data_IF_711924178682
#
_entry.id   IF_711924178682
#
_cell.length_a   1.000
_cell.length_b   1.000
_cell.length_c   1.000
_cell.angle_alpha   90.00
_cell.angle_beta   90.00
_cell.angle_gamma   90.00
#
_symmetry.space_group_name_H-M   'P 1'
#
loop_
_entity.id
_entity.type
_entity.pdbx_description
1 polymer ?
#
# COMPACT_ATOMS: atom_id res chain seq x y z
N UNK A 1 -53.08 13.53 -4.02
CA UNK A 1 -52.21 13.99 -3.46
C UNK A 1 -50.30 13.21 -3.83
N UNK A 2 -49.63 13.70 -4.47
CA UNK A 2 -48.53 13.89 -5.82
C UNK A 2 -47.47 12.65 -4.67
N UNK A 3 -46.95 11.34 -5.39
CA UNK A 3 -45.95 11.06 -5.02
C UNK A 3 -44.73 11.89 -5.67
N UNK A 4 -43.78 12.53 -5.08
CA UNK A 4 -42.92 13.53 -5.84
C UNK A 4 -41.62 12.60 -5.54
N UNK A 5 -41.25 11.77 -6.72
CA UNK A 5 -39.95 11.14 -7.14
C UNK A 5 -38.83 12.01 -6.60
N UNK A 6 -37.83 11.71 -5.30
CA UNK A 6 -36.82 12.15 -5.04
C UNK A 6 -35.73 11.61 -6.12
N UNK A 7 -34.91 12.02 -7.18
CA UNK A 7 -34.44 11.65 -8.31
C UNK A 7 -32.86 12.48 -7.65
N UNK A 8 -31.73 11.41 -7.21
CA UNK A 8 -30.43 11.74 -6.83
C UNK A 8 -29.84 12.07 -8.19
N UNK A 9 -28.88 13.03 -8.00
CA UNK A 9 -27.98 12.68 -9.26
C UNK A 9 -26.55 11.94 -8.56
N UNK A 10 -26.13 11.94 -9.49
CA UNK A 10 -24.79 11.44 -9.97
C UNK A 10 -23.66 12.28 -9.81
N UNK A 11 -22.65 12.63 -9.24
CA UNK A 11 -21.49 13.48 -9.20
C UNK A 11 -20.39 12.51 -8.44
N UNK A 12 -19.85 11.96 -9.47
CA UNK A 12 -18.26 11.59 -9.11
C UNK A 12 -17.47 12.63 -9.34
N UNK A 13 -16.58 13.30 -8.17
CA UNK A 13 -15.18 14.05 -8.81
C UNK A 13 -14.27 13.53 -9.47
N UNK A 14 -14.07 14.39 -10.84
CA UNK A 14 -13.69 13.58 -11.79
C UNK A 14 -12.06 13.96 -11.42
N UNK A 15 -11.00 13.31 -11.53
CA UNK A 15 -9.50 13.50 -10.76
C UNK A 15 -9.42 13.20 -12.26
N UNK A 16 -9.14 14.36 -12.48
CA UNK A 16 -8.09 15.05 -13.99
C UNK A 16 -7.29 16.01 -13.22
N UNK A 17 -6.18 16.23 -13.56
CA UNK A 17 -4.63 16.95 -13.36
C UNK A 17 -3.63 16.24 -12.06
N UNK A 18 -3.45 15.28 -12.40
CA UNK A 18 -1.29 14.94 -11.96
C UNK A 18 -0.82 14.99 -13.22
N UNK A 19 -0.89 14.59 -14.21
CA UNK A 19 0.21 14.54 -15.45
C UNK A 19 0.58 15.71 -15.82
N UNK A 20 1.62 16.17 -15.24
CA UNK A 20 2.71 17.44 -15.40
C UNK A 20 4.00 17.68 -14.92
N UNK A 21 4.75 16.69 -14.81
CA UNK A 21 6.26 16.94 -14.65
C UNK A 21 7.61 16.08 -15.37
N UNK A 22 7.58 15.82 -16.75
CA UNK A 22 8.26 14.80 -17.48
C UNK A 22 9.01 15.77 -18.30
N UNK A 23 9.20 16.84 -18.15
CA UNK A 23 10.44 17.66 -18.89
C UNK A 23 11.77 18.46 -18.31
N UNK A 24 12.69 17.68 -17.90
CA UNK A 24 13.68 18.67 -18.00
C UNK A 24 14.67 18.32 -17.99
N UNK A 25 15.62 17.66 -19.59
CA UNK A 25 16.88 18.08 -20.07
C UNK A 25 18.23 17.67 -19.10
N UNK A 26 18.89 16.64 -19.03
CA UNK A 26 19.84 16.49 -19.58
C UNK A 26 21.35 17.57 -19.59
N UNK A 27 22.19 16.92 -18.97
CA UNK A 27 23.49 17.40 -18.44
C UNK A 27 24.40 17.07 -18.00
N UNK A 28 24.57 15.70 -17.98
CA UNK A 28 25.96 15.23 -17.56
C UNK A 28 26.32 14.64 -18.69
N UNK A 29 27.21 15.20 -19.60
CA UNK A 29 28.46 14.69 -20.55
C UNK A 29 29.83 15.73 -20.14
N UNK A 30 30.62 15.04 -20.56
CA UNK A 30 31.86 15.73 -21.22
C UNK A 30 33.11 15.74 -19.63
N UNK A 31 33.77 14.90 -19.26
CA UNK A 31 35.10 14.48 -19.08
C UNK A 31 35.88 13.60 -19.60
N UNK A 32 36.64 13.38 -20.96
CA UNK A 32 37.25 12.40 -21.92
C UNK A 32 38.61 12.26 -20.67
N UNK A 33 39.16 11.11 -20.93
CA UNK A 33 40.24 10.80 -20.62
C UNK A 33 40.06 9.25 -20.45
N UNK A 34 40.35 8.16 -21.01
CA UNK A 34 41.58 7.77 -22.00
C UNK A 34 41.05 6.69 -22.46
N UNK A 35 41.64 5.34 -23.60
CA UNK A 35 41.11 4.23 -24.00
C UNK A 35 42.85 3.57 -24.06
N UNK A 36 43.01 2.38 -23.01
CA UNK A 36 44.17 2.03 -22.76
C UNK A 36 43.33 0.45 -23.06
N UNK A 37 44.18 -0.40 -24.44
CA UNK A 37 43.94 -1.28 -25.13
C UNK A 37 44.24 -2.89 -24.53
N UNK A 38 43.92 -3.16 -23.51
CA UNK A 38 44.82 -5.16 -23.64
C UNK A 38 43.82 -5.90 -23.29
N UNK A 39 43.99 -7.14 -24.13
CA UNK A 39 42.87 -7.76 -24.48
C UNK A 39 43.20 -8.84 -23.26
N UNK A 40 41.87 -10.08 -22.54
CA UNK A 40 42.16 -10.69 -22.63
C UNK A 40 40.70 -11.91 -22.40
N UNK A 41 40.04 -12.91 -22.71
CA UNK A 41 38.73 -13.30 -23.66
C UNK A 41 39.05 -14.15 -22.46
N UNK A 42 38.17 -14.17 -21.17
CA UNK A 42 37.71 -14.82 -20.08
C UNK A 42 36.03 -14.85 -20.67
N UNK A 43 35.77 -16.01 -20.95
CA UNK A 43 33.92 -16.26 -21.13
C UNK A 43 33.40 -15.65 -20.21
N UNK A 44 32.63 -14.51 -20.73
CA UNK A 44 31.40 -14.18 -19.84
C UNK A 44 30.27 -14.81 -19.67
N UNK A 45 30.14 -15.97 -19.02
CA UNK A 45 28.72 -16.11 -18.58
C UNK A 45 27.55 -15.56 -18.20
N UNK A 46 27.06 -15.10 -19.28
CA UNK A 46 25.42 -14.14 -19.29
C UNK A 46 24.81 -14.57 -18.38
N UNK A 47 25.00 -13.93 -16.81
CA UNK A 47 24.07 -14.10 -15.55
C UNK A 47 23.05 -13.27 -16.14
N UNK A 48 21.93 -13.42 -17.09
CA UNK A 48 20.58 -12.70 -16.77
C UNK A 48 20.29 -12.20 -15.25
N UNK A 49 20.92 -11.90 -14.44
CA UNK A 49 20.09 -11.07 -13.58
C UNK A 49 18.41 -10.09 -13.24
N UNK A 50 17.66 -11.46 -13.58
CA UNK A 50 16.60 -10.48 -13.99
C UNK A 50 15.69 -9.95 -12.38
N UNK A 51 16.12 -8.47 -11.95
CA UNK A 51 15.98 -7.89 -11.17
C UNK A 51 14.32 -7.48 -10.83
N UNK A 52 13.36 -8.57 -10.54
CA UNK A 52 11.93 -8.10 -10.86
C UNK A 52 11.82 -7.16 -9.30
N UNK A 53 11.90 -5.78 -10.17
CA UNK A 53 11.62 -4.55 -9.45
C UNK A 53 9.63 -4.57 -9.16
N UNK A 54 9.16 -5.21 -7.86
CA UNK A 54 8.15 -5.58 -7.15
C UNK A 54 7.78 -3.99 -6.85
N UNK A 55 7.38 -3.26 -7.32
CA UNK A 55 6.98 -1.52 -6.81
C UNK A 55 5.70 -2.54 -5.72
N UNK A 56 6.37 -2.17 -4.25
CA UNK A 56 5.40 -2.33 -3.16
C UNK A 56 4.59 -1.10 -3.72
N UNK A 57 3.34 -0.94 -3.92
CA UNK A 57 2.30 -0.31 -3.64
C UNK A 57 1.74 -0.68 -2.56
N UNK A 58 1.96 0.25 -1.55
CA UNK A 58 1.80 0.70 -0.11
C UNK A 58 0.44 1.37 -0.88
N UNK A 59 -0.62 1.11 -1.16
CA UNK A 59 -1.69 1.61 -0.97
C UNK A 59 -1.99 2.01 0.35
N UNK A 60 -1.24 3.27 0.63
CA UNK A 60 -2.27 3.97 1.85
C UNK A 60 -3.84 4.54 1.71
N UNK A 61 -4.60 3.70 1.39
CA UNK A 61 -5.87 3.72 1.19
C UNK A 61 -6.72 3.71 2.30
N UNK A 62 -7.53 4.48 2.82
CA UNK A 62 -7.63 5.11 4.17
C UNK A 62 -9.37 4.18 4.00
N UNK A 63 -10.00 3.82 4.76
CA UNK A 63 -10.83 2.65 5.36
C UNK A 63 -11.58 3.55 6.56
N UNK A 64 -12.75 3.53 6.32
CA UNK A 64 -13.68 3.65 7.60
C UNK A 64 -14.74 2.73 7.80
N UNK A 65 -14.29 2.27 9.41
CA UNK A 65 -14.58 1.56 10.68
C UNK A 65 -16.13 1.58 10.62
N UNK A 66 -16.79 0.64 10.76
CA UNK A 66 -18.37 0.93 11.30
C UNK A 66 -18.63 1.58 12.35
N UNK A 67 -17.60 2.42 13.37
CA UNK A 67 -18.10 3.19 14.49
C UNK A 67 -17.28 4.78 13.56
N UNK A 68 -17.33 4.75 12.28
CA UNK A 68 -17.05 5.98 11.87
C UNK A 68 -15.28 6.44 11.39
N UNK A 69 -14.44 5.18 12.69
CA UNK A 69 -13.14 5.79 12.66
C UNK A 69 -12.46 5.58 11.15
N UNK A 70 -11.59 6.58 11.07
CA UNK A 70 -10.74 6.41 9.57
C UNK A 70 -9.47 5.60 10.17
N UNK A 71 -9.11 4.83 9.44
CA UNK A 71 -8.23 3.48 9.90
C UNK A 71 -7.30 3.38 8.56
N UNK A 72 -5.98 3.15 8.56
CA UNK A 72 -5.31 2.30 7.62
C UNK A 72 -4.08 1.31 7.96
N UNK A 73 -4.47 0.54 7.26
CA UNK A 73 -3.69 -1.26 6.53
C UNK A 73 -2.07 -0.79 6.78
N UNK A 74 -1.25 -1.16 7.95
CA UNK A 74 -0.10 -0.94 8.15
C UNK A 74 0.81 -2.55 7.63
N UNK A 75 1.72 -2.31 6.51
CA UNK A 75 2.61 -3.81 6.55
C UNK A 75 2.05 -3.87 5.00
N UNK A 76 3.32 -3.87 4.11
CA UNK A 76 3.50 -3.88 2.68
C UNK A 76 4.14 -5.56 2.12
N UNK A 77 3.14 -5.79 1.37
CA UNK A 77 3.10 -7.42 1.00
C UNK A 77 4.20 -7.32 -0.34
N UNK A 78 4.46 -8.52 -0.70
CA UNK A 78 4.18 -10.07 0.53
C UNK A 78 4.82 -10.05 1.67
N UNK A 79 5.88 -9.19 2.51
CA UNK A 79 6.63 -9.45 3.60
C UNK A 79 6.28 -8.21 4.29
N UNK A 80 5.08 -8.30 5.31
CA UNK A 80 4.45 -7.50 5.60
C UNK A 80 5.41 -6.95 7.28
N UNK A 81 6.14 -7.66 7.78
CA UNK A 81 6.70 -7.59 8.78
C UNK A 81 5.73 -8.18 10.26
N UNK A 82 6.52 -7.05 11.62
CA UNK A 82 5.95 -7.70 12.72
C UNK A 82 5.74 -6.43 13.36
N UNK A 83 5.15 -6.26 14.39
CA UNK A 83 5.15 -5.32 15.68
C UNK A 83 4.86 -5.90 16.93
N UNK A 84 5.58 -5.33 18.33
CA UNK A 84 5.58 -5.68 19.65
C UNK A 84 4.81 -4.88 19.89
N UNK A 85 3.27 -4.02 19.31
CA UNK A 85 2.02 -3.33 19.69
C UNK A 85 0.86 -4.43 19.92
N UNK A 86 -0.38 -3.79 20.84
CA UNK A 86 -0.77 -4.75 21.65
C UNK A 86 -2.17 -3.87 20.81
N UNK A 87 -3.56 -4.60 21.29
CA UNK A 87 -4.80 -3.91 20.94
C UNK A 87 -4.77 -3.04 21.51
N UNK A 88 -5.29 -1.73 21.28
CA UNK A 88 -5.48 -0.68 22.15
C UNK A 88 -4.45 0.20 21.74
N UNK A 89 -3.24 -0.35 21.76
CA UNK A 89 -1.70 1.18 21.76
C UNK A 89 -2.20 2.32 21.00
N UNK A 90 -1.18 3.22 21.24
CA UNK A 90 -1.14 4.41 20.47
C UNK A 90 0.08 4.56 20.09
N UNK A 91 -0.30 4.89 18.34
CA UNK A 91 1.55 5.19 17.45
C UNK A 91 1.99 6.44 17.96
N UNK A 92 2.57 7.11 17.48
CA UNK A 92 3.17 8.43 17.73
C UNK A 92 2.38 9.76 17.17
N UNK A 93 1.44 9.05 15.77
CA UNK A 93 0.42 9.86 15.26
C UNK A 93 -0.94 10.17 16.30
N UNK A 94 -1.02 9.26 17.21
CA UNK A 94 -2.63 9.43 17.80
C UNK A 94 -3.75 8.29 17.68
N UNK A 95 -3.33 7.28 16.01
CA UNK A 95 -4.01 5.90 15.64
C UNK A 95 -4.26 4.85 16.87
N UNK A 96 -4.98 4.53 17.08
CA UNK A 96 -5.10 3.30 18.13
C UNK A 96 -4.69 1.96 17.10
N UNK A 97 -4.44 1.52 17.91
CA UNK A 97 -4.67 -0.59 17.10
C UNK A 97 -5.17 -0.65 17.13
N UNK A 98 -6.52 -1.20 16.23
CA UNK A 98 -7.70 -1.89 16.25
C UNK A 98 -7.98 -3.56 15.74
N UNK A 99 -6.85 -3.78 14.86
CA UNK A 99 -6.82 -4.88 14.42
C UNK A 99 -5.42 -5.42 13.68
N UNK A 100 -5.21 -6.55 14.09
CA UNK A 100 -4.31 -7.36 13.32
C UNK A 100 -4.82 -8.43 12.85
N UNK A 101 -3.90 -9.05 11.40
CA UNK A 101 -4.06 -10.64 11.02
C UNK A 101 -3.64 -11.40 11.42
N UNK A 102 -2.63 -11.01 12.71
CA UNK A 102 -1.86 -12.32 13.39
C UNK A 102 -2.79 -13.08 14.45
N UNK A 103 -3.41 -12.28 14.72
CA UNK A 103 -4.18 -13.03 16.01
C UNK A 103 -5.20 -14.15 15.26
N UNK A 104 -5.73 -14.15 14.21
CA UNK A 104 -6.64 -14.73 13.69
C UNK A 104 -6.48 -15.97 12.91
N UNK A 105 -6.19 -17.10 13.45
CA UNK A 105 -5.99 -18.06 12.28
C UNK A 105 -6.40 -18.43 11.25
N UNK A 106 -7.84 -17.42 10.85
CA UNK A 106 -8.69 -17.43 9.31
C UNK A 106 -8.33 -16.33 8.60
N UNK A 107 -7.14 -15.33 9.50
CA UNK A 107 -7.07 -14.05 8.62
C UNK A 107 -8.15 -12.55 8.94
N UNK A 108 -8.04 -12.20 7.14
CA UNK A 108 -8.85 -10.87 7.23
C UNK A 108 -9.65 -11.20 6.68
N UNK A 109 -10.58 -11.83 5.91
CA UNK A 109 -12.01 -12.76 5.22
C UNK A 109 -12.82 -12.96 6.20
N UNK A 110 -12.26 -13.90 7.86
CA UNK A 110 -12.57 -14.27 8.67
C UNK A 110 -13.04 -12.51 9.85
N UNK A 111 -12.30 -11.69 9.54
CA UNK A 111 -12.02 -10.73 10.50
C UNK A 111 -13.18 -9.97 9.94
N UNK A 112 -13.67 -9.69 9.14
CA UNK A 112 -14.85 -9.31 7.92
C UNK A 112 -15.97 -10.26 8.67
N UNK A 113 -16.08 -11.22 8.46
CA UNK A 113 -17.12 -12.69 8.80
C UNK A 113 -17.53 -12.35 10.25
N UNK A 114 -16.65 -12.38 10.82
CA UNK A 114 -16.80 -11.76 12.45
C UNK A 114 -17.43 -10.90 12.77
N UNK A 115 -17.17 -9.36 11.88
CA UNK A 115 -17.17 -7.92 12.21
C UNK A 115 -16.31 -7.30 12.66
N UNK A 116 -15.18 -7.80 13.20
CA UNK A 116 -14.08 -7.07 13.72
C UNK A 116 -13.39 -6.05 12.81
N UNK A 117 -13.84 -5.93 11.01
CA UNK A 117 -13.38 -4.66 10.03
C UNK A 117 -14.76 -4.66 9.58
N UNK A 118 -14.97 -3.40 9.11
CA UNK A 118 -15.87 -2.65 8.06
C UNK A 118 -15.72 -3.44 6.97
N UNK A 119 -16.45 -3.44 5.98
CA UNK A 119 -16.54 -3.85 4.60
C UNK A 119 -15.87 -2.86 3.50
N UNK A 120 -15.61 -1.88 3.97
CA UNK A 120 -14.64 -0.67 3.32
C UNK A 120 -12.95 -1.13 4.05
N UNK A 121 -12.93 -1.49 4.97
CA UNK A 121 -11.61 -2.41 5.50
C UNK A 121 -10.80 -3.81 4.83
N UNK A 122 -12.11 -4.27 4.85
CA UNK A 122 -12.12 -5.44 4.09
C UNK A 122 -11.87 -5.10 2.69
N UNK A 123 -11.92 -4.64 1.63
CA UNK A 123 -11.65 -4.04 0.43
C UNK A 123 -10.76 -3.30 0.44
N UNK A 124 -10.05 -2.44 1.42
CA UNK A 124 -8.99 -1.69 1.32
C UNK A 124 -7.17 -1.92 1.31
N UNK A 125 -7.47 -3.57 2.32
CA UNK A 125 -6.47 -4.74 2.75
C UNK A 125 -5.01 -5.11 1.84
N UNK A 126 -6.01 -5.50 0.66
CA UNK A 126 -4.90 -5.38 -0.65
C UNK A 126 -4.70 -6.71 -0.74
N UNK A 127 -3.54 -6.77 -1.23
CA UNK A 127 -2.67 -8.49 -1.66
C UNK A 127 -2.24 -8.94 0.15
N UNK A 128 -2.84 -10.12 0.46
CA UNK A 128 -2.41 -10.65 1.62
C UNK A 128 -0.86 -10.69 1.67
N UNK A 129 -0.14 -11.36 2.79
CA UNK A 129 0.73 -11.49 3.21
C UNK A 129 1.61 -12.98 3.54
N UNK A 130 2.80 -13.05 2.70
CA UNK A 130 3.20 -14.50 2.80
C UNK A 130 4.11 -14.78 4.05
N UNK A 131 4.47 -13.43 4.68
CA UNK A 131 4.81 -13.81 5.75
C UNK A 131 4.64 -12.28 6.81
N UNK A 132 4.52 -12.54 7.99
CA UNK A 132 4.37 -11.32 8.92
C UNK A 132 2.65 -11.06 9.02
N UNK A 133 2.37 -10.17 9.48
CA UNK A 133 0.60 -9.93 9.21
C UNK A 133 0.70 -7.60 9.12
N UNK A 134 -0.69 -7.73 8.62
CA UNK A 134 -0.74 -6.07 8.69
C UNK A 134 -1.64 -5.41 10.09
N UNK A 135 -1.79 -4.06 9.75
CA UNK A 135 -1.90 -3.94 11.33
C UNK A 135 -2.98 -2.90 11.20
N UNK A 136 -4.17 -2.62 11.42
CA UNK A 136 -5.04 -1.90 11.08
C UNK A 136 -5.12 -0.42 12.12
N UNK A 137 -5.14 0.55 11.61
CA UNK A 137 -4.24 1.77 12.58
C UNK A 137 -5.72 2.57 12.69
N UNK A 138 -6.16 2.66 13.68
CA UNK A 138 -7.45 4.05 13.45
C UNK A 138 -7.19 5.04 14.12
N UNK A 139 -7.82 5.96 13.82
CA UNK A 139 -7.90 7.51 13.96
C UNK A 139 -9.16 7.25 15.11
N UNK A 140 -9.60 8.02 16.56
CA UNK A 140 -10.39 7.91 17.40
C UNK A 140 -11.13 9.02 16.54
N UNK A 141 -12.49 8.90 16.53
CA UNK A 141 -13.69 9.82 15.81
C UNK A 141 -14.60 10.44 17.30
#
# INVERSE_FOLDING_TARGET
>A
MHLDTIKHPSAAPAMSDALAEQHNLANYDKSLRRPGTSASPSKMKSQIIIAVLIAATSASANCIQKNGEHCEWFGSSPFCGSSKSKYGDKDSAGRVLRHTTESFNCGHACSFEHGYISEDCYIDYGYPCLSGYKRLWCYPN
#
